data_IF_985769556978
#
_entry.id   IF_985769556978
#
_cell.length_a   1.000
_cell.length_b   1.000
_cell.length_c   1.000
_cell.angle_alpha   90.00
_cell.angle_beta   90.00
_cell.angle_gamma   90.00
#
_symmetry.space_group_name_H-M   'P 1'
#
loop_
_entity.id
_entity.type
_entity.pdbx_description
1 polymer ?
#
# COMPACT_ATOMS: atom_id res chain seq x y z
N UNK A 1 3.59 -19.01 -7.01
CA UNK A 1 2.36 -18.82 -8.45
C UNK A 1 2.67 -17.96 -9.44
N UNK A 2 2.07 -18.05 -10.37
CA UNK A 2 1.78 -17.57 -11.24
C UNK A 2 0.59 -16.35 -11.44
N UNK A 3 0.63 -15.04 -11.55
CA UNK A 3 -0.21 -14.23 -12.00
C UNK A 3 0.18 -12.68 -12.92
N UNK A 4 -0.78 -12.92 -13.78
CA UNK A 4 0.01 -12.05 -15.18
C UNK A 4 1.12 -12.72 -15.42
N UNK A 5 2.02 -12.00 -16.25
CA UNK A 5 3.13 -12.36 -16.46
C UNK A 5 4.71 -12.84 -15.66
N UNK A 6 4.20 -12.71 -14.31
CA UNK A 6 5.14 -12.55 -13.16
C UNK A 6 5.07 -13.71 -12.48
N UNK A 7 6.02 -14.35 -12.25
CA UNK A 7 6.34 -15.64 -10.83
C UNK A 7 6.70 -15.20 -9.20
N UNK A 8 5.59 -15.19 -8.53
CA UNK A 8 5.32 -14.49 -7.31
C UNK A 8 5.27 -16.23 -6.23
N UNK A 9 6.37 -15.42 -5.64
CA UNK A 9 6.93 -16.54 -4.57
C UNK A 9 6.91 -15.45 -2.52
N UNK A 10 6.78 -16.56 -1.63
CA UNK A 10 6.50 -15.99 -0.33
C UNK A 10 7.35 -14.80 -0.27
N UNK A 11 6.55 -13.62 0.31
CA UNK A 11 7.32 -12.46 0.56
C UNK A 11 8.26 -12.77 1.81
N UNK A 12 8.70 -13.55 2.50
CA UNK A 12 9.33 -13.32 3.83
C UNK A 12 10.24 -14.34 3.36
N UNK A 13 10.75 -15.28 2.47
CA UNK A 13 11.47 -15.94 1.61
C UNK A 13 12.64 -15.38 0.51
N UNK A 14 11.95 -14.31 0.27
CA UNK A 14 12.59 -13.24 -0.50
C UNK A 14 12.90 -11.60 0.14
N UNK A 15 13.43 -11.32 1.22
CA UNK A 15 13.72 -10.03 1.76
C UNK A 15 14.44 -9.43 1.36
N UNK A 16 15.24 -9.85 0.16
CA UNK A 16 15.95 -8.73 -0.79
C UNK A 16 14.87 -8.40 -1.43
N UNK A 17 13.82 -7.88 -1.78
CA UNK A 17 12.91 -7.80 -2.86
C UNK A 17 12.21 -6.98 -1.63
N UNK A 18 11.72 -6.50 -0.83
CA UNK A 18 11.23 -6.01 0.46
C UNK A 18 12.54 -4.64 0.96
N UNK A 19 11.87 -3.34 1.30
CA UNK A 19 12.33 -2.26 1.83
C UNK A 19 12.68 -3.14 3.45
N UNK A 20 13.31 -2.22 4.14
CA UNK A 20 13.79 -2.93 5.40
C UNK A 20 12.47 -2.81 6.45
N UNK A 21 11.45 -1.54 5.92
CA UNK A 21 10.91 -1.33 7.00
C UNK A 21 9.49 -2.40 6.78
N UNK A 22 9.00 -2.77 5.59
CA UNK A 22 8.09 -4.00 4.63
C UNK A 22 8.67 -5.82 5.46
N UNK A 23 9.61 -5.71 5.54
CA UNK A 23 10.52 -6.71 6.02
C UNK A 23 9.71 -7.13 7.26
N UNK A 24 10.70 -5.53 8.17
CA UNK A 24 10.28 -5.83 9.63
C UNK A 24 8.35 -5.75 10.14
N UNK A 25 8.44 -5.33 9.41
CA UNK A 25 6.29 -5.48 9.75
C UNK A 25 5.68 -6.77 9.59
N UNK A 26 6.24 -7.78 8.51
CA UNK A 26 5.93 -8.66 7.90
C UNK A 26 6.20 -9.73 8.82
N UNK A 27 7.64 -9.85 9.29
CA UNK A 27 8.12 -10.75 10.28
C UNK A 27 7.53 -10.01 11.48
N UNK A 28 7.04 -9.13 12.22
CA UNK A 28 6.56 -8.83 12.79
C UNK A 28 4.75 -9.44 13.21
N UNK A 29 4.74 -9.32 11.85
CA UNK A 29 2.74 -9.36 11.61
C UNK A 29 3.14 -11.12 12.07
N UNK A 30 3.80 -11.83 11.32
CA UNK A 30 3.76 -13.34 11.41
C UNK A 30 4.10 -13.70 12.62
N UNK A 31 4.67 -13.48 13.18
CA UNK A 31 4.37 -14.50 14.73
C UNK A 31 3.34 -13.78 15.46
N UNK A 32 2.20 -13.34 14.79
CA UNK A 32 0.67 -13.84 15.53
C UNK A 32 0.06 -13.97 14.35
N UNK A 33 0.05 -13.72 12.86
CA UNK A 33 -0.68 -14.52 12.02
C UNK A 33 -0.37 -15.32 10.55
N UNK A 34 1.04 -16.52 11.29
CA UNK A 34 1.76 -16.69 10.10
C UNK A 34 0.89 -17.27 8.86
N UNK A 35 -0.58 -17.86 8.98
CA UNK A 35 -1.34 -18.42 7.59
C UNK A 35 -1.69 -17.12 6.84
N UNK A 36 -1.90 -15.93 7.40
CA UNK A 36 -2.14 -14.45 6.82
C UNK A 36 -0.67 -13.90 6.19
N UNK A 37 0.66 -14.10 6.58
CA UNK A 37 1.41 -13.50 6.36
C UNK A 37 2.15 -14.74 4.93
N UNK A 38 1.75 -15.67 5.39
CA UNK A 38 2.45 -16.94 4.36
C UNK A 38 1.54 -16.76 3.09
N UNK A 39 0.14 -15.82 2.98
CA UNK A 39 -0.25 -15.71 1.35
C UNK A 39 0.17 -14.42 1.05
N UNK A 40 1.82 -13.55 1.98
CA UNK A 40 2.10 -11.94 1.38
C UNK A 40 2.43 -12.90 0.64
N UNK A 41 2.52 -12.38 -1.09
CA UNK A 41 3.64 -12.68 -2.52
C UNK A 41 4.36 -11.81 -2.55
N UNK A 42 5.74 -11.97 -2.97
CA UNK A 42 6.57 -10.90 -3.49
C UNK A 42 6.58 -11.29 -5.12
N UNK A 43 7.47 -10.42 -5.92
CA UNK A 43 8.14 -10.72 -7.40
C UNK A 43 8.84 -9.59 -8.10
N UNK A 44 10.06 -9.76 -8.56
CA UNK A 44 10.83 -8.54 -8.99
C UNK A 44 10.06 -7.88 -10.26
N UNK A 45 10.08 -6.68 -10.60
CA UNK A 45 9.66 -5.82 -11.45
C UNK A 45 11.24 -5.19 -12.34
N UNK A 46 11.23 -4.78 -13.50
CA UNK A 46 12.04 -4.01 -13.94
C UNK A 46 11.63 -2.23 -13.20
N UNK A 47 12.62 -2.05 -12.22
CA UNK A 47 12.12 -0.72 -11.84
C UNK A 47 11.59 0.50 -13.14
N UNK A 48 12.02 0.61 -14.12
CA UNK A 48 11.77 1.36 -15.12
C UNK A 48 10.39 1.33 -15.33
N UNK A 49 9.57 0.02 -15.08
CA UNK A 49 8.14 -0.09 -15.55
C UNK A 49 6.96 -0.32 -14.03
N UNK A 50 7.78 0.59 -13.11
CA UNK A 50 7.07 0.34 -11.68
C UNK A 50 5.64 1.36 -11.37
N UNK A 51 5.53 2.31 -12.58
CA UNK A 51 4.08 3.23 -12.51
C UNK A 51 3.43 1.60 -12.81
N UNK A 52 1.95 1.96 -12.24
CA UNK A 52 0.72 1.44 -12.32
C UNK A 52 0.43 0.69 -13.73
N UNK A 53 0.72 2.11 -14.50
CA UNK A 53 -0.06 1.66 -16.06
C UNK A 53 0.79 1.00 -16.94
N UNK A 54 2.25 1.20 -16.36
CA UNK A 54 3.29 0.44 -17.50
C UNK A 54 3.53 -1.25 -17.19
N UNK A 55 3.97 -0.90 -15.79
CA UNK A 55 3.25 -2.50 -15.25
C UNK A 55 2.67 -2.92 -15.04
N UNK A 56 1.32 -2.72 -15.70
CA UNK A 56 -0.09 -3.67 -15.68
C UNK A 56 0.12 -3.79 -17.23
N UNK A 57 0.25 -3.21 -18.29
CA UNK A 57 0.79 -3.43 -19.79
C UNK A 57 1.75 -4.42 -19.78
N UNK A 58 2.38 -4.36 -19.38
CA UNK A 58 4.10 -5.07 -19.46
C UNK A 58 4.03 -6.27 -19.05
N UNK A 59 3.40 -6.55 -17.78
CA UNK A 59 3.40 -7.88 -16.76
C UNK A 59 2.02 -8.89 -17.48
N UNK A 60 1.16 -8.03 -17.89
CA UNK A 60 -0.55 -8.72 -18.29
C UNK A 60 -0.81 -8.57 -16.95
N UNK A 61 -0.68 -7.94 -16.00
CA UNK A 61 -1.43 -7.82 -14.79
C UNK A 61 -3.15 -7.18 -14.71
N UNK A 62 -3.80 -7.46 -14.50
CA UNK A 62 -5.20 -6.63 -13.88
C UNK A 62 -5.08 -5.11 -13.42
N UNK A 63 -5.18 -4.44 -14.09
CA UNK A 63 -5.53 -3.04 -13.74
C UNK A 63 -6.55 -3.12 -12.26
N UNK A 64 -7.37 -3.90 -11.84
CA UNK A 64 -8.16 -3.73 -10.95
C UNK A 64 -7.80 -4.31 -9.62
N UNK A 65 -6.64 -5.35 -10.08
CA UNK A 65 -5.90 -6.08 -9.03
C UNK A 65 -4.74 -4.68 -8.51
N UNK A 66 -4.33 -3.85 -9.36
CA UNK A 66 -3.50 -2.85 -8.50
C UNK A 66 -4.45 -1.96 -7.78
N UNK A 67 -3.63 -1.70 -6.06
CA UNK A 67 -3.87 -0.63 -5.62
C UNK A 67 -2.54 0.60 -4.95
N UNK A 68 -3.02 1.34 -4.98
CA UNK A 68 -2.05 2.61 -5.04
C UNK A 68 -2.61 2.78 -3.28
N UNK A 69 -1.12 3.23 -3.30
CA UNK A 69 -0.47 3.75 -1.68
C UNK A 69 -0.82 5.12 -1.55
N UNK A 70 -1.13 5.75 -1.04
CA UNK A 70 -1.00 7.98 -1.18
C UNK A 70 -0.59 8.47 0.83
N UNK A 71 0.21 8.46 0.47
CA UNK A 71 -0.01 9.57 2.13
C UNK A 71 -0.27 10.97 1.64
N UNK A 72 -0.81 11.32 3.08
CA UNK A 72 -2.16 12.27 3.04
C UNK A 72 -1.66 13.25 4.59
N UNK A 73 -1.52 14.45 4.46
CA UNK A 73 -1.18 15.03 6.08
C UNK A 73 -2.64 16.16 5.92
N UNK A 74 -2.62 16.45 7.32
CA UNK A 74 -3.48 17.96 7.57
C UNK A 74 -3.41 17.77 8.78
N UNK A 75 -3.83 19.51 9.03
CA UNK A 75 -3.73 20.10 10.36
C UNK A 75 -4.72 20.78 11.21
N UNK A 76 -5.09 20.42 12.49
CA UNK A 76 -5.98 20.82 13.05
C UNK A 76 -5.38 21.41 14.16
N UNK A 77 -5.60 22.59 15.18
CA UNK A 77 -5.66 23.32 16.11
C UNK A 77 -3.87 23.29 16.26
N UNK A 78 -2.99 22.99 14.94
CA UNK A 78 -1.28 23.30 15.03
C UNK A 78 -0.95 21.40 15.36
N UNK A 79 -2.12 20.45 15.31
CA UNK A 79 -1.54 18.97 15.18
C UNK A 79 -1.67 18.51 13.86
N UNK A 80 -0.63 17.74 13.46
CA UNK A 80 -0.47 17.58 12.46
C UNK A 80 -1.25 15.74 12.97
N UNK A 81 -2.05 15.58 11.30
CA UNK A 81 -1.99 13.96 11.27
C UNK A 81 -1.94 13.11 10.23
N UNK A 82 -1.84 12.32 10.04
CA UNK A 82 -1.18 11.65 8.65
C UNK A 82 -2.18 10.37 8.50
N UNK A 83 -2.23 10.01 7.25
CA UNK A 83 -2.89 8.64 7.18
C UNK A 83 -2.30 8.37 5.45
N UNK A 84 -2.09 6.85 5.51
CA UNK A 84 -1.95 6.19 4.21
C UNK A 84 -3.48 5.60 4.11
N UNK A 85 -3.63 6.18 2.14
CA UNK A 85 -5.32 5.89 1.78
C UNK A 85 -4.57 4.80 0.39
N UNK A 86 -5.30 3.80 0.78
CA UNK A 86 -5.30 2.81 -0.21
C UNK A 86 -6.79 2.36 -0.71
N UNK A 87 -6.38 2.36 -2.36
CA UNK A 87 -7.61 2.78 -2.91
C UNK A 87 -6.94 1.95 -4.63
N UNK A 88 -8.03 1.41 -5.20
CA UNK A 88 -8.11 1.02 -6.55
C UNK A 88 -7.07 1.70 -7.21
N UNK A 89 -6.59 1.21 -8.46
CA UNK A 89 -5.60 1.49 -9.68
C UNK A 89 -6.57 2.43 -10.29
N UNK A 90 -7.94 2.03 -10.42
CA UNK A 90 -8.86 2.57 -11.41
C UNK A 90 -9.70 3.91 -10.03
N UNK A 91 -9.48 3.96 -10.00
CA UNK A 91 -10.30 4.79 -8.59
C UNK A 91 -9.28 6.10 -7.82
N UNK A 92 -9.55 7.47 -7.27
CA UNK A 92 -8.92 7.84 -6.52
C UNK A 92 -9.62 8.64 -5.09
N UNK A 93 -8.47 8.61 -4.41
CA UNK A 93 -9.04 8.56 -2.80
C UNK A 93 -9.18 9.98 -2.76
N UNK A 94 -10.40 10.28 -1.90
CA UNK A 94 -11.47 11.20 -1.89
C UNK A 94 -10.79 12.08 -0.94
N UNK A 95 -9.33 12.57 -0.78
CA UNK A 95 -8.55 13.51 0.14
C UNK A 95 -9.37 14.57 0.81
N UNK A 96 -9.91 15.18 -0.19
CA UNK A 96 -10.68 16.70 0.15
C UNK A 96 -11.93 16.81 0.77
N UNK A 97 -12.79 15.35 1.00
CA UNK A 97 -13.84 15.40 2.00
C UNK A 97 -13.98 14.06 2.48
N UNK A 98 -13.73 12.57 2.36
CA UNK A 98 -13.78 11.52 3.29
C UNK A 98 -12.61 11.55 3.76
N UNK A 99 -11.13 11.54 3.82
CA UNK A 99 -9.76 11.54 4.44
C UNK A 99 -10.09 12.45 5.31
N UNK A 100 -10.15 13.68 4.36
CA UNK A 100 -9.94 15.22 5.82
C UNK A 100 -10.94 15.28 7.00
N UNK A 101 -12.12 14.74 6.48
CA UNK A 101 -13.39 14.18 7.59
C UNK A 101 -12.74 13.33 8.71
N UNK A 102 -12.17 12.11 8.19
CA UNK A 102 -11.76 10.71 8.89
C UNK A 102 -10.22 11.55 9.87
N UNK A 103 -9.52 12.01 8.88
CA UNK A 103 -8.62 12.68 9.57
C UNK A 103 -8.81 13.97 10.96
N UNK A 104 -9.86 14.79 10.44
CA UNK A 104 -10.85 15.68 11.21
C UNK A 104 -9.78 16.89 11.27
N UNK A 105 -9.31 17.08 9.91
CA UNK A 105 -8.31 18.54 9.78
C UNK A 105 -9.03 19.26 8.56
N UNK A 106 -8.56 20.43 8.98
CA UNK A 106 -9.34 21.82 8.50
C UNK A 106 -8.92 21.64 6.51
N UNK A 107 -7.70 21.32 6.34
CA UNK A 107 -7.22 21.03 5.50
C UNK A 107 -6.60 19.59 4.66
N UNK A 108 -6.42 18.98 4.20
CA UNK A 108 -5.98 17.66 3.29
C UNK A 108 -4.87 17.98 2.33
N UNK A 109 -4.30 17.36 1.85
CA UNK A 109 -3.42 16.87 1.29
C UNK A 109 -2.40 16.03 0.98
N UNK A 110 -1.83 15.64 -0.32
CA UNK A 110 -0.76 14.16 -0.75
C UNK A 110 0.57 14.91 0.47
N UNK A 111 1.03 13.90 0.82
CA UNK A 111 2.46 14.45 1.52
C UNK A 111 3.28 14.66 -0.03
N UNK A 112 4.58 15.89 0.15
CA UNK A 112 5.34 16.11 -0.82
C UNK A 112 6.04 14.62 -0.92
N UNK A 113 6.61 14.09 -2.24
CA UNK A 113 7.43 13.00 -2.90
C UNK A 113 8.74 13.18 -1.57
N UNK A 114 9.40 13.57 -1.39
CA UNK A 114 10.84 13.60 -0.54
C UNK A 114 10.39 13.66 0.42
N UNK A 115 9.13 13.51 1.22
CA UNK A 115 8.80 13.45 2.47
C UNK A 115 8.67 12.16 2.70
N UNK A 116 7.26 11.86 1.63
CA UNK A 116 6.65 10.88 1.88
C UNK A 116 8.08 9.27 1.81
N UNK A 117 8.84 9.23 0.82
CA UNK A 117 9.81 8.71 0.86
C UNK A 117 10.62 8.62 2.12
N UNK A 118 11.27 9.47 2.58
CA UNK A 118 11.89 9.89 3.86
C UNK A 118 10.89 9.40 4.87
N UNK A 119 9.83 9.58 5.35
CA UNK A 119 8.70 9.15 6.51
C UNK A 119 8.89 7.74 6.22
N UNK A 120 8.04 7.42 4.83
CA UNK A 120 8.48 6.09 4.60
C UNK A 120 9.33 4.47 4.71
N UNK A 121 10.90 5.49 4.66
CA UNK A 121 11.86 4.97 4.97
C UNK A 121 11.96 3.38 3.41
N UNK A 122 11.24 4.35 2.19
CA UNK A 122 10.59 3.59 0.87
C UNK A 122 10.94 4.45 -0.33
N UNK A 123 11.48 3.66 -0.84
CA UNK A 123 11.79 4.06 -2.75
C UNK A 123 10.17 4.73 -3.35
N UNK A 124 10.38 5.75 -4.01
CA UNK A 124 9.82 6.41 -4.58
C UNK A 124 8.91 5.26 -5.91
N UNK A 125 7.64 5.49 -5.63
CA UNK A 125 6.40 4.27 -6.37
C UNK A 125 6.76 2.90 -6.09
N UNK A 126 7.61 2.61 -4.69
CA UNK A 126 7.68 1.54 -3.82
C UNK A 126 6.81 1.83 -2.49
N UNK A 127 6.71 2.98 -2.37
CA UNK A 127 5.36 2.99 -1.26
C UNK A 127 4.24 2.31 -0.67
N UNK A 128 4.16 1.66 0.24
CA UNK A 128 2.98 0.89 0.77
C UNK A 128 2.41 0.77 2.45
N UNK A 129 1.48 0.38 2.76
CA UNK A 129 0.87 0.59 3.77
C UNK A 129 1.75 -0.64 4.77
N UNK A 130 2.06 -1.26 4.86
CA UNK A 130 3.13 -2.32 5.57
C UNK A 130 4.06 -1.53 5.76
N UNK A 131 4.83 -1.28 6.87
CA UNK A 131 5.69 -0.80 7.91
C UNK A 131 6.20 0.79 7.86
N UNK A 132 4.77 0.87 7.69
CA UNK A 132 4.47 2.99 8.01
C UNK A 132 5.02 3.09 9.06
N UNK A 133 5.21 4.41 9.75
CA UNK A 133 5.73 4.59 10.95
C UNK A 133 3.97 4.44 12.07
N UNK A 134 4.30 4.62 13.34
CA UNK A 134 2.50 4.25 13.35
C UNK A 134 2.24 5.98 14.33
N UNK A 135 2.10 6.55 13.24
CA UNK A 135 1.22 7.72 13.56
C UNK A 135 0.70 7.99 12.04
N UNK A 136 0.77 7.28 11.35
CA UNK A 136 -0.09 7.06 9.78
C UNK A 136 -1.12 5.81 10.14
N UNK A 137 -2.37 6.58 10.35
CA UNK A 137 -3.31 5.80 10.14
C UNK A 137 -3.58 5.39 8.44
N UNK A 138 -4.03 3.77 8.85
CA UNK A 138 -3.63 2.73 7.51
C UNK A 138 -5.19 2.75 6.60
N UNK A 139 -5.86 3.49 5.66
CA UNK A 139 -7.18 3.88 5.32
C UNK A 139 -7.05 2.65 4.39
N UNK A 140 -7.95 1.86 4.38
CA UNK A 140 -8.48 0.57 3.11
C UNK A 140 -9.57 1.00 2.64
N UNK A 141 -9.67 1.45 1.19
CA UNK A 141 -10.95 1.80 0.51
C UNK A 141 -11.53 -0.16 0.30
N UNK A 142 -12.88 0.10 0.63
CA UNK A 142 -13.58 -1.38 0.48
C UNK A 142 -13.55 -2.31 -0.57
N UNK A 143 -13.16 -1.73 -1.70
CA UNK A 143 -12.75 -2.34 -3.08
C UNK A 143 -11.33 -2.83 -2.78
N UNK A 144 -10.31 -2.38 -2.00
CA UNK A 144 -9.43 -3.16 -2.04
C UNK A 144 -9.25 -4.56 -1.06
N UNK A 145 -10.87 -4.74 -0.20
CA UNK A 145 -10.23 -5.82 0.40
C UNK A 145 -11.11 -6.58 -0.20
N UNK A 146 -11.77 -6.74 -1.69
CA UNK A 146 -12.68 -7.73 -1.90
C UNK A 146 -12.43 -8.75 -2.96
N UNK A 147 -11.05 -8.29 -3.42
CA UNK A 147 -10.05 -9.35 -4.28
C UNK A 147 -8.58 -9.01 -4.35
N UNK A 148 -8.24 -9.65 -4.94
CA UNK A 148 -6.19 -9.37 -4.55
C UNK A 148 -5.88 -7.85 -4.98
N UNK A 149 -4.78 -7.63 -4.00
CA UNK A 149 -4.13 -6.41 -3.98
C UNK A 149 -2.81 -6.59 -4.49
N UNK A 150 -2.62 -6.32 -5.49
CA UNK A 150 -0.87 -5.32 -6.08
C UNK A 150 -0.61 -4.21 -5.28
N UNK A 151 0.30 -4.11 -4.52
CA UNK A 151 1.03 -3.42 -4.03
C UNK A 151 2.18 -2.91 -3.81
N UNK A 152 3.14 -1.32 -3.66
CA UNK A 152 4.33 -1.18 -3.37
C UNK A 152 4.95 -2.73 -2.30
N UNK A 153 5.75 -2.89 -2.78
CA UNK A 153 7.13 -4.19 -2.17
C UNK A 153 8.30 -3.03 -0.56
N UNK A 154 7.79 -1.41 -0.69
CA UNK A 154 8.92 -0.74 -0.21
C UNK A 154 10.00 -0.09 -0.89
N UNK A 155 10.23 -0.68 -2.29
CA UNK A 155 11.29 -0.69 -3.06
C UNK A 155 10.95 -0.83 -4.49
N UNK A 156 11.06 0.00 -5.72
CA UNK A 156 11.07 -0.04 -6.85
C UNK A 156 10.94 -1.33 -8.07
N UNK A 157 12.20 -1.94 -7.54
CA UNK A 157 12.46 -2.87 -8.26
C UNK A 157 11.66 -4.14 -8.49
N UNK A 158 10.18 -3.91 -7.60
CA UNK A 158 9.22 -5.30 -6.95
C UNK A 158 8.23 -4.97 -6.56
N UNK A 159 7.00 -6.11 -6.61
CA UNK A 159 5.73 -5.46 -5.71
C UNK A 159 5.43 -6.83 -4.98
N UNK A 160 4.34 -6.70 -4.18
CA UNK A 160 3.93 -7.10 -3.05
C UNK A 160 2.37 -8.03 -3.96
N UNK A 161 1.55 -8.90 -3.67
CA UNK A 161 0.52 -9.66 -3.70
C UNK A 161 -0.05 -10.51 -2.90
N UNK A 162 -1.18 -10.14 -2.68
CA UNK A 162 -1.93 -10.91 -1.38
C UNK A 162 -3.41 -10.58 -1.65
N UNK A 163 -3.97 -11.29 -1.07
CA UNK A 163 -5.44 -11.59 -0.98
C UNK A 163 -6.10 -9.93 0.11
N UNK A 164 -7.31 -9.69 -0.75
CA UNK A 164 -7.53 -8.73 -0.33
C UNK A 164 -8.26 -8.64 1.13
N UNK A 165 -8.73 -9.92 1.83
CA UNK A 165 -8.93 -10.51 2.93
C UNK A 165 -7.96 -9.69 3.96
N UNK A 166 -6.32 -10.40 3.13
CA UNK A 166 -5.27 -10.63 3.84
C UNK A 166 -4.99 -9.48 4.29
N UNK A 167 -5.13 -8.29 3.25
CA UNK A 167 -4.57 -6.81 3.16
C UNK A 167 -5.77 -5.97 4.07
N UNK A 168 -7.35 -6.70 4.46
CA UNK A 168 -7.46 -5.96 5.67
C UNK A 168 -7.03 -6.37 6.72
N UNK A 169 -6.52 -7.41 6.90
CA UNK A 169 -5.99 -8.00 8.19
C UNK A 169 -4.92 -7.27 8.76
N UNK A 170 -4.55 -6.36 7.85
CA UNK A 170 -3.35 -5.70 8.33
C UNK A 170 -3.08 -5.09 9.71
N UNK A 171 -2.37 -5.41 10.49
CA UNK A 171 -2.20 -4.40 11.67
C UNK A 171 -2.50 -2.56 11.82
N UNK A 172 -3.72 -2.35 12.53
CA UNK A 172 -4.03 -0.39 12.89
C UNK A 172 -4.44 -0.13 11.08
N UNK A 173 -5.20 -1.24 10.19
CA UNK A 173 -5.93 -0.94 8.91
C UNK A 173 -7.31 -0.74 9.70
N UNK A 174 -8.11 0.46 8.86
CA UNK A 174 -9.48 0.45 9.17
C UNK A 174 -9.86 0.17 7.80
N UNK A 175 -10.88 -0.23 7.31
CA UNK A 175 -11.66 -0.70 6.15
C UNK A 175 -12.88 0.83 6.32
N UNK A 176 -12.90 1.54 5.27
CA UNK A 176 -13.45 2.91 4.77
C UNK A 176 -14.49 2.70 3.59
N UNK A 177 -15.36 2.58 3.34
CA UNK A 177 -16.51 2.82 2.74
C UNK A 177 -16.75 4.36 1.62
N UNK A 178 -16.45 4.19 0.47
CA UNK A 178 -16.22 5.67 -0.15
C UNK A 178 -15.25 6.60 0.25
N UNK A 179 -13.78 5.77 0.63
CA UNK A 179 -12.37 6.38 0.70
C UNK A 179 -12.15 6.95 -0.72
N UNK A 180 -12.47 6.33 -1.53
CA UNK A 180 -12.17 6.78 -3.01
C UNK A 180 -13.66 6.80 -3.97
N UNK A 181 -13.06 7.97 -5.29
CA UNK A 181 -14.06 8.05 -5.87
C UNK A 181 -13.64 7.41 -7.30
N UNK A 182 -14.57 7.21 -8.31
CA UNK A 182 -14.48 6.54 -9.72
C UNK A 182 -13.79 8.18 -10.70
#
# INVERSE_FOLDING_TARGET
MRFGTLDWSPALDHPHLLAAPVRQALEAWAKNSPDAVGQVLVAPIDPDQADTADMTATYELPLEASANCVLVAGKRNGEERLAAAIVRATTRADVNSTIKKLLDVRKASFLPTDRAVTDAGMEYGGITPIGLPGQYRVLLDTRTTASPAIIGSGIRGSKILLPGEVLAELPGSEIVEGLAKE
#
